data_IF_904298642480
#
_entry.id   IF_904298642480
#
_cell.length_a   1.000
_cell.length_b   1.000
_cell.length_c   1.000
_cell.angle_alpha   90.00
_cell.angle_beta   90.00
_cell.angle_gamma   90.00
#
_symmetry.space_group_name_H-M   'P 1'
#
loop_
_entity.id
_entity.type
_entity.pdbx_description
1 polymer ?
#
# COMPACT_ATOMS: atom_id res chain seq x y z
N UNK A 1 2.13 24.65 7.82
CA UNK A 1 1.69 23.08 7.95
C UNK A 1 0.35 23.34 8.02
N UNK A 2 -1.21 23.36 7.82
CA UNK A 2 -2.17 22.99 8.28
C UNK A 2 -2.70 21.39 8.97
N UNK A 3 -2.21 21.53 9.55
CA UNK A 3 -2.23 20.03 10.74
C UNK A 3 -3.74 19.41 10.72
N UNK A 4 -4.57 20.33 10.72
CA UNK A 4 -6.06 19.83 10.88
C UNK A 4 -6.67 19.19 9.18
N UNK A 5 -6.20 19.74 8.40
CA UNK A 5 -6.08 19.90 6.75
C UNK A 5 -5.64 18.47 6.28
N UNK A 6 -4.16 18.03 6.62
CA UNK A 6 -3.29 16.63 6.37
C UNK A 6 -4.37 15.59 7.15
N UNK A 7 -4.74 15.76 8.65
CA UNK A 7 -5.25 14.90 8.93
C UNK A 7 -6.58 13.86 8.42
N UNK A 8 -7.27 14.96 7.79
CA UNK A 8 -8.40 14.07 6.65
C UNK A 8 -8.14 13.96 5.21
N UNK A 9 -6.78 13.98 5.07
CA UNK A 9 -6.69 13.36 3.79
C UNK A 9 -6.05 12.05 4.28
N UNK A 10 -5.46 11.84 5.49
CA UNK A 10 -4.38 10.59 5.38
C UNK A 10 -5.20 9.16 5.19
N UNK A 11 -4.52 8.76 4.18
CA UNK A 11 -5.66 7.53 3.86
C UNK A 11 -5.43 5.87 4.97
N UNK A 12 -6.59 6.21 5.28
CA UNK A 12 -6.88 4.89 6.32
C UNK A 12 -6.96 3.49 5.79
N UNK A 13 -5.66 2.66 6.36
CA UNK A 13 -5.33 1.56 6.12
C UNK A 13 -6.51 0.45 5.91
N UNK A 14 -7.81 0.73 6.85
CA UNK A 14 -9.05 -0.02 6.81
C UNK A 14 -9.60 0.11 5.81
N UNK A 15 -9.35 1.34 5.12
CA UNK A 15 -10.41 1.40 3.99
C UNK A 15 -9.64 0.88 2.80
N UNK A 16 -8.80 0.38 2.93
CA UNK A 16 -7.68 -0.35 2.09
C UNK A 16 -7.88 -2.16 1.80
N UNK A 17 -8.27 -2.52 2.86
CA UNK A 17 -8.32 -3.79 3.23
C UNK A 17 -7.12 -4.70 3.35
N UNK A 18 -6.68 -5.86 2.14
CA UNK A 18 -5.35 -6.14 1.95
C UNK A 18 -4.46 -5.44 0.73
N UNK A 19 -5.06 -4.40 0.21
CA UNK A 19 -4.39 -3.23 -0.64
C UNK A 19 -3.32 -2.73 0.12
N UNK A 20 -2.08 -3.40 0.46
CA UNK A 20 -1.14 -2.51 1.21
C UNK A 20 0.07 -1.82 0.55
N UNK A 21 0.00 -2.16 -0.85
CA UNK A 21 0.95 -1.45 -2.08
C UNK A 21 -0.21 -0.47 -2.12
N UNK A 22 -1.48 -0.32 -2.74
CA UNK A 22 -2.46 0.94 -3.28
C UNK A 22 -2.52 1.64 -2.11
N UNK A 23 -2.46 1.59 -0.67
CA UNK A 23 -2.25 2.36 0.37
C UNK A 23 -1.09 3.28 0.66
N UNK A 24 -0.16 2.46 0.64
CA UNK A 24 0.98 3.08 -0.07
C UNK A 24 1.36 4.35 -0.57
N UNK A 25 1.19 3.89 -1.88
CA UNK A 25 1.40 4.59 -3.17
C UNK A 25 0.18 5.88 -2.91
N UNK A 26 -0.91 5.92 -1.97
CA UNK A 26 -1.61 7.32 -1.90
C UNK A 26 -1.29 7.47 -0.93
N UNK A 27 -0.53 7.19 0.67
CA UNK A 27 -0.03 7.88 1.68
C UNK A 27 1.41 8.61 0.62
N UNK A 28 2.12 8.06 0.21
CA UNK A 28 3.81 8.69 -0.68
C UNK A 28 2.75 10.10 -1.32
N UNK A 29 1.89 10.20 -2.27
CA UNK A 29 1.27 11.35 -2.50
C UNK A 29 0.64 12.09 -2.01
N UNK A 30 -0.04 11.77 -0.65
CA UNK A 30 -0.27 13.25 0.14
C UNK A 30 0.54 12.90 1.04
N UNK A 31 1.61 12.56 1.21
CA UNK A 31 3.31 13.66 1.96
C UNK A 31 3.87 13.67 1.09
N UNK A 32 4.36 13.57 -0.91
CA UNK A 32 4.30 14.82 -1.28
C UNK A 32 3.53 16.18 -1.35
N UNK A 33 2.14 15.84 -1.72
CA UNK A 33 1.73 17.11 -1.50
C UNK A 33 1.81 18.41 -0.67
N UNK A 34 2.05 17.24 1.02
CA UNK A 34 2.28 18.15 2.44
C UNK A 34 3.51 18.62 2.47
N UNK A 35 4.56 18.06 1.50
CA UNK A 35 5.75 19.07 1.41
C UNK A 35 6.53 17.74 2.42
N UNK A 36 6.51 16.75 3.11
CA UNK A 36 6.70 15.85 4.03
C UNK A 36 7.92 14.81 3.23
N UNK A 37 9.25 14.93 3.40
CA UNK A 37 10.18 14.21 2.49
C UNK A 37 10.92 13.00 3.36
N UNK A 38 10.84 13.52 4.87
CA UNK A 38 11.57 13.05 5.85
C UNK A 38 11.10 11.51 6.52
N UNK A 39 12.38 10.52 6.74
CA UNK A 39 11.50 9.05 6.97
C UNK A 39 11.25 9.47 8.36
N UNK A 40 11.40 10.20 9.18
CA UNK A 40 11.00 10.44 10.58
C UNK A 40 9.51 11.19 10.84
N UNK A 41 9.46 11.99 10.11
CA UNK A 41 7.68 12.53 9.54
C UNK A 41 7.03 11.82 8.66
N UNK A 42 7.44 11.12 7.58
CA UNK A 42 6.60 10.16 7.12
C UNK A 42 6.01 9.20 8.65
N UNK A 43 6.91 8.52 9.29
CA UNK A 43 6.74 7.39 9.92
C UNK A 43 5.98 7.61 11.20
N UNK A 44 6.24 9.42 11.57
CA UNK A 44 4.69 10.02 12.68
C UNK A 44 3.41 9.52 11.94
N UNK A 45 3.26 10.21 10.73
CA UNK A 45 1.88 10.11 9.90
C UNK A 45 1.52 8.91 10.07
N UNK A 46 2.30 8.14 9.04
CA UNK A 46 1.88 6.27 8.93
C UNK A 46 1.56 5.95 10.21
N UNK A 47 2.37 5.87 11.04
CA UNK A 47 1.33 5.23 12.54
C UNK A 47 -0.17 5.51 12.79
N UNK A 48 -0.40 7.16 12.47
CA UNK A 48 -1.71 7.32 12.67
C UNK A 48 -2.55 6.90 11.45
N UNK A 49 -2.23 6.16 10.42
CA UNK A 49 -2.99 6.04 9.61
C UNK A 49 -3.71 4.33 9.46
N UNK A 50 -2.86 3.61 10.47
CA UNK A 50 -2.94 1.77 11.13
C UNK A 50 -3.53 2.05 12.48
N UNK A 51 -4.29 0.98 12.80
CA UNK A 51 -5.06 0.12 13.46
C UNK A 51 -4.05 0.06 14.43
N UNK A 52 -4.07 -0.61 15.78
CA UNK A 52 -3.32 -0.47 16.90
C UNK A 52 -2.75 -1.36 16.37
N UNK A 53 -2.77 -3.25 16.54
CA UNK A 53 -2.05 -4.20 16.24
C UNK A 53 -0.88 -3.48 15.14
N UNK A 54 -1.07 -3.01 13.86
CA UNK A 54 -0.40 -3.12 12.64
C UNK A 54 0.65 -1.34 13.97
N UNK A 55 0.20 -0.96 14.14
CA UNK A 55 0.82 0.52 14.93
C UNK A 55 2.13 -0.25 15.79
N UNK A 56 2.31 -1.19 16.33
CA UNK A 56 2.54 -2.14 17.32
C UNK A 56 3.94 -2.89 16.36
N UNK A 57 3.60 -3.28 15.29
CA UNK A 57 4.70 -4.12 14.34
C UNK A 57 5.40 -3.00 13.92
N UNK A 58 5.08 -1.71 13.68
CA UNK A 58 5.95 -0.24 12.91
C UNK A 58 6.35 -0.09 13.97
N UNK A 59 5.99 0.17 15.21
CA UNK A 59 6.81 0.44 16.51
C UNK A 59 8.07 -0.59 16.68
N UNK A 60 7.80 -2.02 16.88
CA UNK A 60 8.83 -2.88 17.05
C UNK A 60 9.69 -2.88 15.53
N UNK A 61 9.47 -2.53 14.52
CA UNK A 61 10.43 -2.57 13.16
C UNK A 61 10.82 -1.45 13.89
N UNK A 62 10.65 0.03 14.41
CA UNK A 62 11.56 1.26 14.57
C UNK A 62 12.19 1.24 15.67
N UNK A 63 12.09 -0.04 16.54
CA UNK A 63 12.86 -0.74 17.37
C UNK A 63 14.63 -1.20 17.04
N UNK A 64 14.49 -1.39 15.74
CA UNK A 64 15.97 -2.53 15.25
C UNK A 64 16.30 -1.32 14.88
N UNK A 65 16.25 0.35 14.57
CA UNK A 65 16.90 1.04 14.23
C UNK A 65 17.94 2.25 15.03
N UNK A 66 18.94 2.46 15.47
CA UNK A 66 19.33 4.01 16.01
C UNK A 66 18.23 5.03 16.26
N UNK A 67 18.62 5.24 16.98
CA UNK A 67 17.38 6.94 17.49
C UNK A 67 17.46 8.00 16.66
N UNK A 68 17.98 8.14 15.42
CA UNK A 68 18.14 9.22 14.63
C UNK A 68 17.62 8.42 13.12
N UNK A 69 17.42 6.87 12.59
CA UNK A 69 16.91 6.33 12.08
C UNK A 69 15.64 6.06 12.17
N UNK A 70 14.93 5.80 10.64
CA UNK A 70 13.67 5.45 10.91
C UNK A 70 13.77 4.40 9.65
N UNK A 71 12.84 3.54 9.55
CA UNK A 71 12.03 3.00 8.63
C UNK A 71 11.82 3.41 7.21
N UNK A 72 11.91 2.73 6.11
CA UNK A 72 11.60 3.87 4.84
C UNK A 72 10.19 2.87 4.70
N UNK A 73 9.07 3.35 3.56
CA UNK A 73 7.45 2.91 3.62
C UNK A 73 8.12 1.77 2.92
N UNK A 74 8.94 1.29 2.02
CA UNK A 74 9.23 -0.05 1.89
C UNK A 74 8.79 -0.93 2.68
N UNK A 75 10.11 -0.59 3.77
CA UNK A 75 10.31 -1.66 5.17
C UNK A 75 9.04 -1.90 6.14
N UNK A 76 8.11 -0.35 5.93
CA UNK A 76 7.41 -0.45 6.59
C UNK A 76 5.69 -1.45 6.33
N UNK A 77 6.06 -0.94 4.52
CA UNK A 77 4.72 -2.45 3.98
C UNK A 77 5.25 -3.53 4.09
N UNK A 78 6.68 -3.98 3.81
CA UNK A 78 7.03 -5.32 3.91
C UNK A 78 6.61 -5.80 5.57
N UNK A 79 6.76 -5.36 6.60
CA UNK A 79 6.30 -5.72 8.16
C UNK A 79 5.02 -5.89 8.30
N UNK A 80 3.83 -4.80 7.40
CA UNK A 80 2.59 -4.76 7.51
C UNK A 80 2.31 -6.10 6.76
N UNK A 81 2.51 -6.28 5.36
CA UNK A 81 2.01 -8.06 4.55
C UNK A 81 2.88 -8.96 5.14
N UNK A 82 4.04 -9.18 5.80
CA UNK A 82 4.04 -9.92 6.48
C UNK A 82 3.26 -10.45 7.85
N UNK A 83 2.92 -9.10 8.48
CA UNK A 83 2.17 -9.26 9.92
C UNK A 83 0.83 -10.15 9.01
N UNK A 84 0.27 -9.56 8.59
CA UNK A 84 -1.19 -9.64 7.44
C UNK A 84 -1.15 -11.16 6.63
N UNK A 85 -0.06 -11.67 6.90
CA UNK A 85 0.22 -12.69 5.98
C UNK A 85 0.19 -12.95 4.57
N UNK A 86 0.25 -11.58 4.03
CA UNK A 86 0.11 -11.29 2.21
C UNK A 86 0.91 -11.62 1.83
N UNK A 87 1.30 -12.80 0.81
CA UNK A 87 2.10 -13.09 -0.17
C UNK A 87 2.15 -12.75 -1.62
N UNK A 88 3.06 -12.94 -2.57
CA UNK A 88 3.18 -12.56 -3.51
C UNK A 88 2.32 -13.56 -4.64
N UNK A 89 2.03 -14.84 -4.10
CA UNK A 89 0.95 -15.71 -4.72
C UNK A 89 -0.52 -15.24 -4.43
N UNK A 90 -0.62 -14.63 -3.10
CA UNK A 90 -2.27 -14.43 -3.32
C UNK A 90 -2.58 -12.89 -3.71
N UNK A 91 -1.36 -11.70 -3.63
CA UNK A 91 -1.62 -10.81 -4.73
C UNK A 91 -1.77 -11.14 -6.05
N UNK A 92 -0.85 -12.07 -6.85
CA UNK A 92 -0.96 -12.39 -8.13
C UNK A 92 -2.58 -13.21 -8.16
N UNK A 93 -2.63 -13.95 -7.14
CA UNK A 93 -4.52 -14.79 -7.12
C UNK A 93 -5.12 -13.49 -6.99
N UNK A 94 -5.57 -12.89 -6.93
CA UNK A 94 -6.03 -11.26 -6.53
C UNK A 94 -6.03 -10.61 -7.71
N UNK A 95 -5.16 -10.86 -8.27
CA UNK A 95 -5.12 -9.80 -10.05
C UNK A 95 -5.51 -10.44 -10.88
N UNK A 96 -5.62 -12.35 -10.76
CA UNK A 96 -6.04 -12.79 -12.14
C UNK A 96 -7.39 -13.51 -11.90
N UNK A 97 -7.94 -12.97 -10.55
CA UNK A 97 -9.53 -13.35 -10.36
C UNK A 97 -10.35 -11.56 -10.25
N UNK A 98 -9.59 -11.01 -10.35
CA UNK A 98 -10.32 -9.48 -10.04
C UNK A 98 -11.36 -9.10 -11.36
N UNK A 99 -12.68 -8.97 -10.80
CA UNK A 99 -13.13 -7.98 -11.93
C UNK A 99 -13.72 -7.02 -11.86
N UNK A 100 -14.09 -6.40 -13.28
CA UNK A 100 -14.58 -4.57 -13.01
C UNK A 100 -15.46 -4.63 -12.59
N UNK A 101 -15.96 -3.98 -11.71
CA UNK A 101 -17.17 -3.62 -10.87
C UNK A 101 -18.03 -2.93 -11.31
N UNK A 102 -19.28 -3.07 -12.11
CA UNK A 102 -20.47 -2.64 -12.20
C UNK A 102 -20.54 -1.30 -12.14
N UNK A 103 -20.15 -0.66 -11.28
CA UNK A 103 -20.01 0.90 -11.30
C UNK A 103 -18.69 1.49 -11.41
N UNK A 104 -17.96 1.05 -12.03
CA UNK A 104 -16.90 1.59 -12.34
C UNK A 104 -16.23 1.46 -13.86
N UNK A 105 -16.01 2.84 -13.95
CA UNK A 105 -15.11 2.54 -15.55
C UNK A 105 -14.03 1.80 -15.40
N UNK A 106 -14.13 1.09 -16.87
CA UNK A 106 -13.06 0.69 -17.64
C UNK A 106 -11.50 1.24 -17.38
N UNK A 107 -11.73 2.40 -17.79
CA UNK A 107 -10.12 3.33 -17.54
C UNK A 107 -9.77 3.50 -16.18
N UNK A 108 -10.51 3.32 -15.00
CA UNK A 108 -10.38 3.28 -13.64
C UNK A 108 -9.82 1.91 -13.79
N UNK A 109 -10.51 0.78 -13.69
CA UNK A 109 -9.92 -0.52 -13.25
C UNK A 109 -8.54 -0.38 -14.25
N UNK A 110 -8.62 -0.13 -15.01
CA UNK A 110 -7.44 -0.78 -16.20
C UNK A 110 -6.24 0.16 -15.56
N UNK A 111 -6.04 1.31 -14.96
CA UNK A 111 -5.14 2.09 -13.85
C UNK A 111 -5.25 1.09 -13.31
N UNK A 112 -6.31 0.35 -11.89
CA UNK A 112 -5.83 -0.31 -10.93
C UNK A 112 -5.35 -1.40 -11.25
N UNK A 113 -5.64 -2.08 -12.32
CA UNK A 113 -4.87 -3.28 -12.98
C UNK A 113 -3.53 -3.06 -13.03
N UNK A 114 -2.92 -2.11 -13.99
CA UNK A 114 -1.52 -1.94 -14.09
C UNK A 114 -0.51 -1.92 -13.12
N UNK A 115 -1.65 -0.89 -11.92
CA UNK A 115 -0.97 -0.89 -10.65
C UNK A 115 -0.66 -2.04 -9.89
N UNK A 116 -1.83 -2.77 -9.94
CA UNK A 116 -1.39 -4.23 -9.41
C UNK A 116 -0.57 -4.98 -9.85
N UNK A 117 -0.36 -5.30 -11.21
CA UNK A 117 0.62 -6.09 -11.71
C UNK A 117 1.69 -5.40 -11.68
N UNK A 118 2.40 -4.48 -11.49
CA UNK A 118 3.64 -3.51 -11.26
C UNK A 118 4.21 -3.77 -9.88
N UNK A 119 2.99 -4.14 -8.59
CA UNK A 119 3.44 -4.15 -7.52
C UNK A 119 3.90 -5.56 -7.43
N UNK A 120 3.54 -6.71 -8.31
CA UNK A 120 4.03 -8.25 -7.98
C UNK A 120 5.47 -7.83 -8.41
N UNK A 121 6.55 -9.19 -7.74
CA UNK A 121 7.45 -9.33 -8.13
C UNK A 121 7.97 -9.75 -9.46
N UNK A 122 9.12 -9.85 -10.13
CA UNK A 122 9.42 -9.95 -11.54
C UNK A 122 9.21 -11.09 -12.50
N UNK A 123 9.04 -12.46 -11.24
CA UNK A 123 8.86 -13.99 -11.47
C UNK A 123 7.25 -14.27 -11.26
N UNK A 124 6.19 -13.61 -10.12
CA UNK A 124 4.69 -13.23 -10.29
C UNK A 124 4.18 -13.00 -11.72
N UNK A 125 4.65 -11.31 -11.95
CA UNK A 125 3.89 -11.29 -13.31
C UNK A 125 4.03 -11.51 -14.33
N UNK A 126 5.63 -12.65 -14.68
CA UNK A 126 5.41 -13.54 -15.63
C UNK A 126 4.13 -14.12 -16.00
N UNK A 127 3.56 -14.32 -14.69
CA UNK A 127 2.10 -15.95 -14.45
C UNK A 127 1.21 -15.38 -14.86
N UNK A 128 0.96 -13.93 -15.24
CA UNK A 128 -0.36 -12.89 -15.39
C UNK A 128 -0.32 -12.84 -16.81
N UNK A 129 -1.77 -13.34 -17.23
CA UNK A 129 -1.65 -13.60 -19.10
C UNK A 129 -2.31 -12.51 -19.22
N UNK A 130 -2.89 -12.03 -20.67
CA UNK A 130 -3.68 -11.73 -21.34
C UNK A 130 -5.13 -12.11 -21.35
N UNK A 131 -5.50 -13.44 -21.13
CA UNK A 131 -6.55 -13.92 -20.56
C UNK A 131 -7.28 -13.74 -19.32
N UNK A 132 -6.20 -14.00 -18.56
CA UNK A 132 -6.79 -13.37 -17.06
C UNK A 132 -6.76 -12.27 -16.77
N UNK A 133 -6.54 -11.40 -17.70
CA UNK A 133 -7.25 -9.73 -17.90
C UNK A 133 -8.54 -10.04 -18.75
N UNK A 134 -8.53 -10.72 -19.88
CA UNK A 134 -10.07 -10.28 -20.73
C UNK A 134 -10.84 -10.64 -19.68
N UNK A 135 -10.76 -11.96 -18.72
CA UNK A 135 -11.45 -12.86 -18.17
C UNK A 135 -11.79 -11.90 -16.70
N UNK A 136 -11.37 -10.82 -16.89
CA UNK A 136 -11.50 -10.07 -15.69
C UNK A 136 -13.57 -9.09 -16.28
N UNK A 137 -13.17 -8.91 -17.09
CA UNK A 137 -14.77 -7.77 -17.88
C UNK A 137 -15.51 -9.16 -17.85
#
# INVERSE_FOLDING_TARGET
MNVQGLIKELPLLVNYGRDIDGWIEDFEEVMELWEIYTLKQQYFWIIKCVNQDISIEIKTLKEKYNKNNYPTLKEIQYAIEKYLNITQSEKCWTLKTIKVPNDTKISIFNVTYRRLLKNLESDFRKLVTIEDYINSY
#
